data_IF_509838031886
#
_entry.id   IF_509838031886
#
_cell.length_a   1.000
_cell.length_b   1.000
_cell.length_c   1.000
_cell.angle_alpha   90.00
_cell.angle_beta   90.00
_cell.angle_gamma   90.00
#
_symmetry.space_group_name_H-M   'P 1'
#
loop_
_entity.id
_entity.type
_entity.pdbx_description
1 polymer ?
#
# COMPACT_ATOMS: atom_id res chain seq x y z
N UNK A 1 -2.93 1.08 -6.64
CA UNK A 1 -4.49 0.67 -7.06
C UNK A 1 -5.91 1.38 -7.00
N UNK A 2 -6.96 1.52 -7.14
CA UNK A 2 -7.80 2.87 -7.22
C UNK A 2 -8.93 1.75 -6.84
N UNK A 3 -9.44 0.58 -6.58
CA UNK A 3 -10.67 0.27 -6.14
C UNK A 3 -10.18 -1.10 -5.40
N UNK A 4 -11.49 -1.03 -4.16
CA UNK A 4 -11.68 -2.26 -3.23
C UNK A 4 -11.46 -3.49 -4.04
N UNK A 5 -11.92 -3.85 -5.25
CA UNK A 5 -11.30 -5.10 -6.03
C UNK A 5 -10.45 -5.36 -6.16
N UNK A 6 -9.48 -4.50 -6.72
CA UNK A 6 -8.06 -4.40 -6.90
C UNK A 6 -7.06 -4.81 -5.33
N UNK A 7 -7.38 -4.13 -4.39
CA UNK A 7 -7.18 -4.59 -2.94
C UNK A 7 -7.38 -6.11 -2.76
N UNK A 8 -8.35 -6.36 -2.91
CA UNK A 8 -8.76 -7.87 -2.99
C UNK A 8 -7.90 -9.35 -3.95
N UNK A 9 -8.29 -8.41 -4.96
CA UNK A 9 -7.77 -9.50 -6.41
C UNK A 9 -5.79 -9.27 -6.17
N UNK A 10 -5.18 -8.66 -5.39
CA UNK A 10 -4.03 -8.43 -5.14
C UNK A 10 -3.56 -9.36 -4.76
N UNK A 11 -2.50 -10.38 -5.21
CA UNK A 11 -1.67 -11.53 -5.38
C UNK A 11 0.01 -11.34 -4.57
N UNK A 12 0.67 -12.13 -3.79
CA UNK A 12 1.25 -12.02 -3.14
C UNK A 12 2.94 -11.73 -4.60
N UNK A 13 2.65 -12.54 -5.49
CA UNK A 13 3.15 -12.36 -7.09
C UNK A 13 2.87 -11.49 -7.81
N UNK A 14 2.43 -10.13 -7.16
CA UNK A 14 2.08 -8.98 -8.45
C UNK A 14 2.81 -8.08 -7.76
N UNK A 15 3.81 -7.90 -6.61
CA UNK A 15 5.10 -7.57 -6.25
C UNK A 15 6.27 -8.35 -5.88
N UNK A 16 7.12 -7.32 -6.66
CA UNK A 16 8.45 -8.18 -7.29
C UNK A 16 9.36 -7.37 -6.31
N UNK A 17 10.48 -7.78 -5.61
CA UNK A 17 11.36 -6.65 -4.98
C UNK A 17 12.41 -6.75 -6.16
N UNK A 18 13.11 -5.72 -6.71
CA UNK A 18 14.31 -5.74 -7.38
C UNK A 18 15.25 -4.98 -7.26
N UNK A 19 16.20 -4.92 -8.09
CA UNK A 19 17.43 -3.90 -7.65
C UNK A 19 17.91 -3.43 -8.58
N UNK A 20 18.42 -2.30 -8.68
CA UNK A 20 18.69 -1.52 -10.06
C UNK A 20 20.29 -1.95 -10.33
N UNK A 21 20.88 -1.56 -10.97
CA UNK A 21 22.50 -1.92 -11.52
C UNK A 21 22.99 -0.67 -10.98
N UNK A 22 22.57 0.22 -9.92
CA UNK A 22 22.91 0.98 -9.02
C UNK A 22 22.81 0.53 -7.81
N UNK A 23 22.50 -0.51 -7.54
CA UNK A 23 22.24 -1.68 -6.15
C UNK A 23 21.27 -0.63 -5.23
N UNK A 24 20.07 0.11 -6.04
CA UNK A 24 18.91 0.60 -4.93
C UNK A 24 17.20 -0.44 -5.11
N UNK A 25 17.52 -0.68 -4.21
CA UNK A 25 16.18 -1.89 -3.95
C UNK A 25 14.75 -1.30 -4.01
N UNK A 26 13.70 -1.92 -5.38
CA UNK A 26 12.44 -1.23 -5.51
C UNK A 26 11.04 -1.87 -5.38
N UNK A 27 9.74 -1.65 -5.49
CA UNK A 27 9.20 -2.84 -5.39
C UNK A 27 8.29 -2.29 -6.78
N UNK A 28 7.89 -3.45 -7.82
CA UNK A 28 7.54 -3.52 -8.64
C UNK A 28 5.93 -4.38 -8.96
N UNK A 29 5.25 -2.77 -9.34
CA UNK A 29 3.92 -3.72 -9.42
C UNK A 29 3.39 -4.34 -10.55
N UNK A 30 2.89 -5.44 -10.57
CA UNK A 30 2.56 -5.95 -12.09
C UNK A 30 0.83 -5.62 -11.96
N UNK A 31 0.30 -5.17 -13.13
CA UNK A 31 -1.62 -4.76 -12.80
C UNK A 31 -1.89 -6.33 -13.50
N UNK A 32 -2.76 -6.66 -12.81
CA UNK A 32 -3.57 -8.11 -13.02
C UNK A 32 -4.68 -7.73 -14.27
N UNK A 33 -4.86 -7.40 -15.36
CA UNK A 33 -6.36 -7.30 -16.36
C UNK A 33 -7.33 -8.06 -15.47
N UNK A 34 -8.04 -7.38 -14.99
CA UNK A 34 -9.44 -7.42 -14.45
C UNK A 34 -10.60 -6.68 -15.06
N UNK A 35 -11.10 -6.41 -16.05
CA UNK A 35 -12.31 -6.24 -16.84
C UNK A 35 -11.76 -7.18 -17.99
N UNK A 36 -13.23 -7.87 -17.87
CA UNK A 36 -13.90 -8.42 -18.88
C UNK A 36 -13.98 -7.13 -19.69
N UNK A 37 -13.84 -6.45 -20.37
CA UNK A 37 -14.22 -5.71 -21.27
C UNK A 37 -13.50 -5.96 -23.35
N UNK A 38 -14.65 -6.52 -23.99
CA UNK A 38 -14.53 -6.55 -25.27
C UNK A 38 -15.30 -5.25 -25.89
N UNK A 39 -13.89 -4.46 -26.52
CA UNK A 39 -14.36 -2.83 -26.45
C UNK A 39 -13.05 -2.35 -26.43
N UNK A 40 -12.10 -1.89 -27.42
CA UNK A 40 -11.22 -1.45 -27.70
C UNK A 40 -10.72 -0.19 -26.36
N UNK A 41 -9.74 0.12 -25.67
CA UNK A 41 -8.75 1.46 -25.36
C UNK A 41 -7.78 0.53 -24.37
N UNK A 42 -6.78 0.85 -24.08
CA UNK A 42 -5.20 0.58 -24.05
C UNK A 42 -5.14 1.38 -22.35
N UNK A 43 -6.08 0.50 -21.58
CA UNK A 43 -6.21 1.41 -20.22
C UNK A 43 -4.57 0.73 -19.46
N UNK A 44 -4.21 -0.05 -20.18
CA UNK A 44 -3.22 -0.64 -19.38
C UNK A 44 -1.89 0.59 -19.11
N UNK A 45 -1.75 0.82 -18.03
CA UNK A 45 -0.47 1.89 -17.45
C UNK A 45 0.88 1.73 -18.78
N UNK A 46 1.14 2.78 -19.37
CA UNK A 46 2.69 2.61 -19.99
C UNK A 46 4.15 2.71 -19.13
N UNK A 47 3.86 2.82 -17.78
CA UNK A 47 4.51 1.87 -17.12
C UNK A 47 4.14 1.03 -16.04
N UNK A 48 4.81 0.05 -15.80
CA UNK A 48 4.83 -0.27 -14.12
C UNK A 48 4.95 0.41 -12.79
N UNK A 49 4.11 0.93 -12.12
CA UNK A 49 4.31 1.23 -10.69
C UNK A 49 5.77 0.96 -10.18
N UNK A 50 6.52 1.99 -9.32
CA UNK A 50 7.84 1.40 -8.67
C UNK A 50 7.33 2.44 -7.59
N UNK A 51 8.29 1.31 -6.54
CA UNK A 51 8.45 2.79 -5.35
C UNK A 51 9.77 1.72 -4.74
N UNK A 52 10.34 2.73 -4.89
CA UNK A 52 12.09 3.05 -4.43
C UNK A 52 12.09 3.20 -2.75
N UNK A 53 13.42 2.36 -2.44
CA UNK A 53 14.04 2.25 -1.06
C UNK A 53 14.50 3.86 -0.64
N UNK A 54 13.47 4.19 0.40
CA UNK A 54 14.12 5.36 1.25
C UNK A 54 14.98 5.14 2.60
N UNK A 55 16.08 5.08 2.09
CA UNK A 55 16.98 4.57 3.54
C UNK A 55 17.00 5.65 4.52
N UNK A 56 16.48 4.27 6.01
CA UNK A 56 16.80 5.60 7.31
C UNK A 56 15.11 5.65 7.52
N UNK A 57 14.18 5.82 6.43
CA UNK A 57 12.53 6.18 6.82
C UNK A 57 11.88 4.92 7.26
N UNK A 58 11.53 5.46 8.25
CA UNK A 58 10.65 4.01 9.53
C UNK A 58 9.43 3.98 8.26
N UNK A 59 8.99 4.93 7.31
CA UNK A 59 7.92 4.62 6.20
C UNK A 59 8.12 4.30 4.97
N UNK A 60 9.68 3.82 4.57
CA UNK A 60 10.31 3.08 3.80
C UNK A 60 9.55 1.89 2.89
N UNK A 61 9.38 1.94 1.95
CA UNK A 61 8.19 0.96 1.24
C UNK A 61 8.81 -0.32 1.45
N UNK A 62 9.89 -0.18 0.84
CA UNK A 62 11.00 -1.67 0.70
C UNK A 62 11.04 -2.26 1.98
N UNK A 63 11.63 -1.12 2.92
CA UNK A 63 11.60 -1.91 4.13
C UNK A 63 10.33 -2.61 4.82
N UNK A 64 9.31 -1.90 4.99
CA UNK A 64 7.48 -2.39 5.40
C UNK A 64 7.29 -3.78 4.77
N UNK A 65 7.77 -3.66 3.41
CA UNK A 65 7.57 -4.96 2.59
C UNK A 65 8.71 -6.34 3.27
N UNK A 66 9.69 -5.75 3.24
CA UNK A 66 10.58 -6.87 3.91
C UNK A 66 10.27 -7.57 5.03
N UNK A 67 9.98 -6.76 5.85
CA UNK A 67 9.59 -6.77 7.38
C UNK A 67 8.29 -7.97 7.16
N UNK A 68 7.16 -7.33 6.58
CA UNK A 68 5.74 -7.81 6.18
C UNK A 68 6.19 -9.21 5.80
N UNK A 69 6.98 -9.81 4.37
CA UNK A 69 7.78 -10.91 3.67
C UNK A 69 8.17 -11.74 4.99
N UNK A 70 8.69 -11.02 5.99
CA UNK A 70 9.16 -12.20 6.87
C UNK A 70 8.48 -12.34 8.15
N UNK A 71 7.28 -12.03 8.51
CA UNK A 71 6.38 -12.54 9.67
C UNK A 71 5.21 -13.08 8.59
N UNK A 72 5.32 -13.41 7.04
CA UNK A 72 4.12 -13.74 6.27
C UNK A 72 4.51 -15.53 6.59
N UNK A 73 3.21 -16.16 6.73
CA UNK A 73 3.14 -17.30 7.22
C UNK A 73 3.62 -18.00 5.90
N UNK A 74 4.00 -19.42 6.00
CA UNK A 74 4.61 -19.91 4.84
C UNK A 74 4.02 -20.57 4.08
N UNK A 75 2.68 -20.77 4.57
CA UNK A 75 1.36 -20.92 3.47
C UNK A 75 1.00 -20.66 2.89
N UNK A 76 1.44 -18.96 3.00
CA UNK A 76 0.86 -17.44 2.57
C UNK A 76 1.96 -17.16 1.18
N UNK A 77 3.22 -17.88 0.91
CA UNK A 77 4.31 -17.01 0.50
C UNK A 77 3.83 -17.50 -1.21
N UNK A 78 3.35 -18.55 -1.55
CA UNK A 78 2.72 -18.71 -3.08
C UNK A 78 2.48 -17.77 -4.06
N UNK A 79 2.92 -17.19 -4.80
CA UNK A 79 2.48 -16.46 -5.54
C UNK A 79 0.84 -15.79 -6.01
N UNK A 80 0.07 -17.24 -5.78
CA UNK A 80 -1.12 -17.03 -6.26
C UNK A 80 -2.07 -16.67 -4.82
N UNK A 81 -1.52 -16.85 -3.73
CA UNK A 81 -1.70 -15.95 -2.40
C UNK A 81 -2.06 -14.71 -2.64
N UNK A 82 -2.52 -14.73 -1.96
CA UNK A 82 -3.55 -13.06 -1.59
C UNK A 82 -2.42 -12.12 -0.90
N UNK A 83 -2.46 -10.94 -1.45
CA UNK A 83 -1.24 -9.88 -1.10
C UNK A 83 -1.76 -9.81 0.62
N UNK A 84 -3.04 -9.53 0.93
CA UNK A 84 -2.99 -9.20 2.62
C UNK A 84 -3.84 -10.42 3.01
N UNK A 85 -3.03 -10.30 4.43
CA UNK A 85 -3.36 -11.94 4.63
C UNK A 85 -4.00 -11.42 6.32
N UNK A 86 -4.78 -12.34 6.97
CA UNK A 86 -5.79 -11.97 8.37
C UNK A 86 -4.86 -11.63 9.53
N UNK A 87 -5.34 -10.92 10.13
CA UNK A 87 -4.34 -10.31 11.39
C UNK A 87 -4.88 -11.77 12.51
N UNK A 88 -3.53 -11.68 13.20
CA UNK A 88 -3.42 -12.66 14.30
C UNK A 88 -4.43 -11.72 15.63
N UNK A 89 -5.94 -11.80 16.13
CA UNK A 89 -6.54 -11.09 16.91
C UNK A 89 -6.08 -11.84 18.43
N UNK A 90 -5.96 -13.07 18.40
CA UNK A 90 -5.49 -13.68 19.65
C UNK A 90 -4.42 -13.89 20.34
N UNK A 91 -3.51 -13.03 19.69
CA UNK A 91 -2.39 -12.69 19.95
C UNK A 91 -1.66 -13.88 21.68
N UNK A 92 -0.99 -14.53 21.31
CA UNK A 92 -0.31 -15.42 22.72
C UNK A 92 1.53 -15.44 21.90
N UNK A 93 1.51 -15.00 21.01
CA UNK A 93 3.31 -15.12 20.40
C UNK A 93 3.48 -14.00 19.53
N UNK A 94 4.92 -14.64 18.49
CA UNK A 94 5.41 -13.63 17.99
C UNK A 94 5.31 -13.87 15.94
N UNK A 95 3.53 -14.31 16.33
CA UNK A 95 3.01 -14.54 14.61
C UNK A 95 1.97 -13.94 15.13
N UNK A 96 2.22 -12.43 13.89
CA UNK A 96 1.47 -11.38 13.59
C UNK A 96 0.10 -11.79 12.51
N UNK A 97 0.34 -12.60 11.65
CA UNK A 97 -1.04 -13.13 10.62
C UNK A 97 -0.96 -14.50 10.80
N UNK A 98 -2.07 -14.80 10.57
CA UNK A 98 -2.98 -16.40 10.49
C UNK A 98 -3.11 -16.56 8.45
N UNK A 99 -2.96 -18.07 8.76
CA UNK A 99 -2.84 -18.84 7.39
C UNK A 99 -4.56 -18.61 6.81
N UNK A 100 -5.05 -17.23 6.07
CA UNK A 100 -6.24 -16.91 5.36
C UNK A 100 -5.91 -15.74 5.10
N UNK A 101 -6.71 -15.36 4.22
CA UNK A 101 -6.91 -13.93 3.05
C UNK A 101 -7.61 -12.85 4.42
N UNK A 102 -7.28 -11.72 4.00
CA UNK A 102 -7.76 -10.77 4.57
C UNK A 102 -9.40 -10.08 4.57
N UNK A 103 -10.41 -10.31 5.38
CA UNK A 103 -11.59 -9.98 5.40
C UNK A 103 -11.48 -8.85 4.45
N UNK A 104 -12.95 -9.01 3.17
CA UNK A 104 -13.14 -7.80 2.30
C UNK A 104 -13.68 -6.64 3.13
N UNK A 105 -14.54 -7.03 4.56
CA UNK A 105 -14.88 -5.60 5.14
C UNK A 105 -13.63 -4.54 5.94
N UNK A 106 -12.54 -5.42 6.46
CA UNK A 106 -11.57 -5.17 7.13
C UNK A 106 -11.08 -4.48 5.92
N UNK A 107 -10.36 -5.07 4.57
CA UNK A 107 -9.60 -4.07 3.93
C UNK A 107 -10.23 -3.13 3.62
N UNK A 108 -11.90 -3.35 3.45
CA UNK A 108 -12.21 -1.87 3.08
C UNK A 108 -12.36 -0.86 3.94
N UNK A 109 -12.37 -0.86 5.31
CA UNK A 109 -12.29 -0.13 6.27
C UNK A 109 -10.81 0.28 6.71
N UNK A 110 -9.76 -0.39 6.30
CA UNK A 110 -8.52 0.13 6.47
C UNK A 110 -7.96 1.62 6.59
N UNK A 111 -8.57 2.58 5.79
CA UNK A 111 -8.07 4.15 5.15
C UNK A 111 -9.79 4.91 6.33
N UNK A 112 -10.61 4.13 6.70
CA UNK A 112 -11.10 5.11 7.51
C UNK A 112 -10.79 5.02 8.90
N UNK A 113 -10.05 3.42 9.35
CA UNK A 113 -9.33 2.75 10.77
C UNK A 113 -8.39 4.27 10.92
N UNK A 114 -7.19 4.19 9.82
CA UNK A 114 -6.38 4.77 9.72
C UNK A 114 -6.71 6.46 9.86
N UNK A 115 -8.19 6.95 9.59
CA UNK A 115 -7.86 8.47 9.35
C UNK A 115 -8.31 8.90 11.16
N UNK A 116 -9.21 7.60 11.62
CA UNK A 116 -10.13 8.07 13.14
C UNK A 116 -9.42 7.64 13.86
N UNK A 117 -8.13 6.99 14.07
CA UNK A 117 -6.98 6.99 14.98
C UNK A 117 -5.93 8.51 14.23
N UNK A 118 -5.86 9.03 13.06
CA UNK A 118 -4.68 9.94 13.04
C UNK A 118 -5.77 11.16 13.27
N UNK A 119 -7.30 11.04 14.17
CA UNK A 119 -7.62 12.30 14.39
C UNK A 119 -8.82 13.08 13.21
N UNK A 120 -8.25 13.23 11.99
CA UNK A 120 -8.81 13.35 11.14
C UNK A 120 -10.24 13.38 10.60
N UNK A 121 -11.18 14.75 10.97
CA UNK A 121 -12.44 14.61 11.21
C UNK A 121 -13.10 14.26 9.96
N UNK A 122 -12.71 14.65 8.83
CA UNK A 122 -13.60 14.34 7.55
C UNK A 122 -13.87 12.85 7.42
N UNK A 123 -14.67 12.03 7.15
CA UNK A 123 -15.16 10.94 6.16
C UNK A 123 -13.79 10.91 5.20
N UNK A 124 -12.74 9.80 5.14
CA UNK A 124 -11.79 9.40 4.47
C UNK A 124 -12.04 7.73 4.32
N UNK A 125 -12.48 7.19 3.29
CA UNK A 125 -12.92 5.71 2.80
C UNK A 125 -11.48 5.55 1.56
N UNK A 126 -11.50 4.16 1.24
CA UNK A 126 -10.57 3.72 0.98
C UNK A 126 -10.63 4.37 -1.03
N UNK A 127 -11.89 4.97 -1.15
CA UNK A 127 -11.96 5.43 -2.45
C UNK A 127 -11.31 7.34 -2.37
N UNK A 128 -11.30 7.77 -1.14
CA UNK A 128 -10.55 9.13 -0.68
C UNK A 128 -9.29 9.08 -0.84
N UNK A 129 -8.67 7.87 -0.66
CA UNK A 129 -7.21 7.33 -0.63
C UNK A 129 -6.58 7.40 -2.63
N UNK A 130 -7.32 7.77 -3.52
CA UNK A 130 -6.54 7.85 -5.01
C UNK A 130 -5.92 9.35 -4.83
N UNK A 131 -4.95 9.15 -5.55
CA UNK A 131 -3.95 10.31 -6.53
C UNK A 131 -4.39 11.75 -6.27
N UNK A 132 -5.48 12.21 -6.42
CA UNK A 132 -6.04 13.47 -6.04
C UNK A 132 -6.08 13.76 -4.85
N UNK A 133 -6.64 12.86 -3.21
CA UNK A 133 -7.34 12.95 -2.42
C UNK A 133 -5.52 12.62 -1.53
N UNK A 134 -5.07 11.88 -1.94
CA UNK A 134 -2.88 11.73 -1.25
C UNK A 134 -2.53 13.12 -1.68
N UNK A 135 -2.59 13.77 -2.99
CA UNK A 135 -2.09 14.81 -3.33
C UNK A 135 -2.70 16.21 -2.63
N UNK A 136 -3.97 16.48 -2.44
CA UNK A 136 -4.23 17.25 -1.29
C UNK A 136 -3.82 16.81 -0.17
N UNK A 137 -4.08 15.95 0.36
CA UNK A 137 -3.67 15.80 2.08
C UNK A 137 -2.01 16.09 2.40
N UNK A 138 -1.02 16.02 0.98
CA UNK A 138 0.30 16.51 1.07
C UNK A 138 0.28 17.78 1.08
N UNK A 139 -0.81 18.42 0.19
CA UNK A 139 -0.62 20.06 0.30
C UNK A 139 -0.92 20.03 1.35
N UNK A 140 -2.06 20.23 1.98
CA UNK A 140 -2.91 20.85 2.81
C UNK A 140 -1.13 20.40 4.28
N UNK A 141 -0.74 19.00 4.52
CA UNK A 141 0.78 19.34 5.08
C UNK A 141 1.61 20.17 4.73
N UNK A 142 1.30 20.33 3.30
CA UNK A 142 2.65 21.20 3.14
C UNK A 142 2.60 22.46 3.76
N UNK A 143 1.13 22.77 3.68
CA UNK A 143 0.37 24.44 3.70
C UNK A 143 0.55 24.16 5.34
N UNK A 144 0.56 23.31 6.56
CA UNK A 144 0.72 23.63 7.66
C UNK A 144 2.45 23.60 7.89
N UNK A 145 3.45 23.18 7.70
CA UNK A 145 4.83 23.61 7.12
C UNK A 145 5.22 24.56 6.91
N UNK A 146 4.80 25.64 5.69
CA UNK A 146 5.19 26.34 5.31
C UNK A 146 3.93 27.88 6.16
N UNK A 147 3.56 27.93 6.54
CA UNK A 147 2.63 28.94 7.21
C UNK A 147 2.30 28.57 8.96
N UNK A 148 3.27 27.36 9.39
CA UNK A 148 3.20 27.83 10.96
C UNK A 148 4.86 28.72 11.73
N UNK A 149 4.81 29.51 11.41
CA UNK A 149 6.32 30.58 11.89
C UNK A 149 6.86 29.33 12.13
N UNK A 150 8.67 30.09 11.50
CA UNK A 150 9.98 29.44 11.44
C UNK A 150 10.78 29.36 10.23
N UNK A 151 10.89 30.89 10.29
CA UNK A 151 12.44 31.34 9.63
C UNK A 151 12.91 31.34 8.64
N UNK A 152 13.26 32.34 7.57
CA UNK A 152 14.54 32.42 6.66
C UNK A 152 15.49 31.48 6.87
N UNK A 153 15.59 30.77 5.77
CA UNK A 153 17.29 31.13 5.46
C UNK A 153 17.44 30.58 3.25
N UNK A 154 18.32 31.99 3.14
CA UNK A 154 18.73 31.57 1.16
C UNK A 154 19.58 30.96 1.60
#
# INVERSE_FOLDING_TARGET
MRSRLEHQNLRWGDIDLKTTSAGEKYLDFTERATKTRSGATSDARAFSPKMFENKGDPRCPVSLYLMYAEKRPEKMKANDSKFYVGINNKGSGDEWFINQPMGKNTLSNIIKSMTDEAGIQDRKVNHSARKTGITTLIHADWDYYTNGTGNCYT
#
